data_IF_262266511767
#
_entry.id   IF_262266511767
#
_cell.length_a   1.000
_cell.length_b   1.000
_cell.length_c   1.000
_cell.angle_alpha   90.00
_cell.angle_beta   90.00
_cell.angle_gamma   90.00
#
_symmetry.space_group_name_H-M   'P 1'
#
loop_
_entity.id
_entity.type
_entity.pdbx_description
1 polymer ?
#
# COMPACT_ATOMS: atom_id res chain seq x y z
N UNK A 1 -11.83 -4.31 -14.78
CA UNK A 1 -10.79 -3.70 -15.19
C UNK A 1 -10.37 -4.11 -16.83
N UNK A 2 -10.91 -3.57 -17.99
CA UNK A 2 -11.01 -3.66 -19.12
C UNK A 2 -9.14 -3.05 -19.60
N UNK A 3 -8.61 -4.48 -19.94
CA UNK A 3 -6.87 -4.10 -20.24
C UNK A 3 -6.40 -5.49 -19.92
N UNK A 4 -6.57 -6.58 -21.25
CA UNK A 4 -5.57 -7.69 -21.51
C UNK A 4 -4.58 -7.59 -20.91
N UNK A 5 -3.50 -8.77 -21.12
CA UNK A 5 -2.55 -8.62 -20.72
C UNK A 5 -1.24 -8.06 -21.52
N UNK A 6 -1.66 -7.04 -22.05
CA UNK A 6 -1.03 -6.38 -22.94
C UNK A 6 -0.70 -5.37 -22.68
N UNK A 7 -2.04 -4.43 -21.44
CA UNK A 7 -2.33 -2.93 -21.37
C UNK A 7 -0.72 -2.66 -21.08
N UNK A 8 -0.48 -1.11 -21.32
CA UNK A 8 0.61 -0.72 -20.75
C UNK A 8 0.75 -0.56 -19.28
N UNK A 9 -0.32 -0.76 -18.45
CA UNK A 9 0.38 -1.01 -16.95
C UNK A 9 0.42 -2.19 -16.30
N UNK A 10 -0.15 -3.01 -16.79
CA UNK A 10 0.33 -4.35 -17.04
C UNK A 10 1.64 -4.65 -17.40
N UNK A 11 2.16 -4.36 -18.71
CA UNK A 11 3.58 -4.74 -19.45
C UNK A 11 4.39 -3.50 -18.80
N UNK A 12 4.09 -2.63 -18.78
CA UNK A 12 5.10 -1.56 -17.41
C UNK A 12 5.93 -2.54 -16.18
N UNK A 13 4.10 -2.57 -15.41
CA UNK A 13 5.10 -3.51 -14.56
C UNK A 13 5.22 -4.69 -14.12
N UNK A 14 4.68 -5.50 -15.18
CA UNK A 14 6.18 -6.67 -15.44
C UNK A 14 7.78 -6.42 -15.55
N UNK A 15 7.76 -5.26 -16.47
CA UNK A 15 9.25 -4.55 -16.43
C UNK A 15 10.00 -4.39 -15.52
N UNK A 16 9.08 -3.61 -14.86
CA UNK A 16 9.65 -2.88 -13.33
C UNK A 16 10.08 -3.47 -12.29
N UNK A 17 9.26 -5.07 -12.64
CA UNK A 17 9.66 -6.03 -11.43
C UNK A 17 10.81 -6.90 -12.12
N UNK A 18 11.00 -6.93 -13.41
CA UNK A 18 12.29 -7.75 -13.87
C UNK A 18 13.36 -7.44 -12.91
N UNK A 19 13.94 -8.75 -13.01
CA UNK A 19 15.40 -8.21 -12.43
C UNK A 19 16.57 -7.69 -13.42
N UNK A 20 16.29 -8.11 -14.90
CA UNK A 20 16.82 -7.39 -15.60
C UNK A 20 16.76 -6.51 -16.35
N UNK A 21 17.64 -5.36 -15.38
CA UNK A 21 17.59 -4.01 -16.08
C UNK A 21 17.82 -3.39 -17.10
N UNK A 22 18.14 -4.22 -18.44
CA UNK A 22 17.99 -4.09 -19.50
C UNK A 22 16.77 -3.43 -20.03
N UNK A 23 15.56 -4.59 -19.49
CA UNK A 23 14.38 -4.51 -20.32
C UNK A 23 13.43 -2.85 -19.75
N UNK A 24 14.41 -2.32 -18.70
CA UNK A 24 13.29 -0.86 -18.53
C UNK A 24 13.54 -0.06 -19.23
N UNK A 25 15.07 0.25 -20.04
CA UNK A 25 15.67 0.94 -21.12
C UNK A 25 14.75 1.34 -22.03
N UNK A 26 14.02 0.73 -22.79
CA UNK A 26 12.95 1.48 -23.80
C UNK A 26 11.78 2.21 -23.08
N UNK A 27 11.60 1.98 -21.28
CA UNK A 27 10.61 2.65 -21.00
C UNK A 27 11.45 3.99 -20.21
N UNK A 28 12.44 4.52 -20.40
CA UNK A 28 13.11 5.37 -19.79
C UNK A 28 12.20 6.92 -19.90
N UNK A 29 12.16 6.86 -21.70
CA UNK A 29 11.60 8.38 -21.81
C UNK A 29 9.98 8.63 -21.33
N UNK A 30 9.17 7.57 -21.27
CA UNK A 30 7.92 7.26 -20.32
C UNK A 30 7.62 7.39 -18.93
N UNK A 31 8.98 6.69 -18.23
CA UNK A 31 9.39 6.73 -16.94
C UNK A 31 9.28 8.60 -16.78
N UNK A 32 10.46 9.24 -17.38
CA UNK A 32 11.06 9.92 -17.19
C UNK A 32 9.39 11.27 -17.51
N UNK A 33 8.61 11.08 -18.27
CA UNK A 33 7.68 11.75 -18.55
C UNK A 33 6.53 11.74 -16.92
N UNK A 34 6.13 10.26 -16.94
CA UNK A 34 5.20 10.42 -15.69
C UNK A 34 6.08 10.51 -14.43
N UNK A 35 6.93 10.27 -14.49
CA UNK A 35 7.65 10.82 -12.78
C UNK A 35 7.51 12.60 -12.62
N UNK A 36 7.55 13.04 -13.91
CA UNK A 36 7.76 14.63 -14.00
C UNK A 36 6.40 14.96 -13.79
N UNK A 37 5.23 14.22 -14.56
CA UNK A 37 4.19 14.71 -14.57
C UNK A 37 3.45 14.45 -13.03
N UNK A 38 3.95 13.27 -11.91
CA UNK A 38 3.61 13.04 -10.90
C UNK A 38 4.25 13.62 -9.79
N UNK A 39 5.41 14.37 -9.91
CA UNK A 39 5.98 15.42 -9.57
C UNK A 39 5.31 16.66 -8.89
N UNK A 40 4.13 17.18 -9.96
CA UNK A 40 3.60 18.07 -10.03
C UNK A 40 2.14 17.96 -9.31
N UNK A 41 2.02 16.89 -9.10
CA UNK A 41 0.02 16.54 -8.51
C UNK A 41 0.87 16.65 -6.92
N UNK A 42 -0.46 17.24 -6.39
CA UNK A 42 -0.07 16.72 -4.63
C UNK A 42 0.02 15.43 -4.13
N UNK A 43 0.91 15.86 -3.09
CA UNK A 43 1.37 14.85 -2.50
C UNK A 43 0.56 14.29 -1.47
N UNK A 44 0.02 12.73 -1.34
CA UNK A 44 -1.00 12.33 -0.24
C UNK A 44 -0.06 12.03 0.90
N UNK A 45 -0.05 12.38 2.43
CA UNK A 45 -0.21 11.80 3.30
C UNK A 45 -0.70 11.44 4.42
N UNK A 46 -1.65 10.13 4.06
CA UNK A 46 -2.52 9.16 5.02
C UNK A 46 -2.23 7.80 5.18
N UNK A 47 -3.13 7.07 5.32
CA UNK A 47 -3.35 5.73 5.31
C UNK A 47 -4.01 5.22 3.75
N UNK A 48 -3.17 4.66 2.90
CA UNK A 48 -3.78 4.22 1.82
C UNK A 48 -3.84 2.39 1.77
N UNK A 49 -4.93 2.13 0.86
CA UNK A 49 -5.33 0.79 1.14
C UNK A 49 -4.77 0.23 -0.87
N UNK A 50 -4.82 -1.09 -0.64
CA UNK A 50 -4.60 -2.12 -1.98
C UNK A 50 -4.71 -3.24 -1.66
N UNK A 51 -6.15 -3.47 -2.29
CA UNK A 51 -6.61 -5.16 -2.19
C UNK A 51 -5.80 -5.82 -4.05
N UNK A 52 -5.28 -7.35 -3.24
CA UNK A 52 -4.59 -7.86 -4.31
C UNK A 52 -5.15 -9.38 -4.35
N UNK A 53 -5.19 -9.89 -5.08
CA UNK A 53 -6.23 -11.07 -5.59
C UNK A 53 -5.37 -12.22 -4.99
N UNK A 54 -5.26 -13.11 -3.80
CA UNK A 54 -4.57 -13.84 -3.27
C UNK A 54 -3.42 -13.56 -2.03
N UNK A 55 -3.08 -14.66 -1.75
CA UNK A 55 -1.99 -14.40 -0.66
C UNK A 55 -0.72 -14.04 -1.20
N UNK A 56 -0.26 -12.63 -0.81
CA UNK A 56 0.86 -12.77 -0.72
C UNK A 56 1.81 -12.21 0.44
N UNK A 57 1.17 -12.51 1.50
CA UNK A 57 1.45 -12.29 2.88
C UNK A 57 3.30 -12.99 3.00
N UNK A 58 3.56 -14.19 2.39
CA UNK A 58 4.95 -14.64 2.58
C UNK A 58 6.03 -13.92 1.98
N UNK A 59 5.68 -12.92 1.33
CA UNK A 59 6.60 -11.93 0.92
C UNK A 59 7.18 -11.01 2.20
N UNK A 60 6.09 -10.50 3.26
CA UNK A 60 6.27 -9.27 4.34
C UNK A 60 6.80 -10.21 5.43
N UNK A 61 8.15 -9.66 6.29
CA UNK A 61 8.51 -9.68 7.25
C UNK A 61 8.20 -8.45 8.42
N UNK A 62 8.02 -8.56 9.13
CA UNK A 62 7.89 -7.48 10.27
C UNK A 62 9.19 -7.04 10.59
N UNK A 63 9.61 -5.29 10.01
CA UNK A 63 11.05 -4.96 10.12
C UNK A 63 11.38 -4.96 8.88
N UNK A 64 11.40 -5.78 7.74
CA UNK A 64 11.92 -5.95 7.01
C UNK A 64 11.54 -4.34 5.95
N UNK A 65 12.28 -3.90 5.24
CA UNK A 65 12.28 -2.62 4.25
C UNK A 65 12.21 -3.13 2.85
N UNK A 66 11.52 -3.27 1.80
CA UNK A 66 11.55 -3.76 0.48
C UNK A 66 11.41 -2.19 -0.19
N UNK A 67 12.52 -2.33 -1.72
CA UNK A 67 11.62 -1.67 -2.71
C UNK A 67 10.40 -2.26 -3.47
N UNK A 68 9.24 -0.84 -3.63
CA UNK A 68 8.04 -1.38 -4.69
C UNK A 68 8.41 -0.75 -5.62
N UNK A 69 8.87 -1.60 -6.59
CA UNK A 69 9.56 -1.33 -7.88
C UNK A 69 8.37 -1.07 -9.01
N UNK A 70 7.11 -1.40 -8.81
CA UNK A 70 5.47 -0.96 -9.57
C UNK A 70 4.94 -0.01 -9.01
N UNK A 71 4.72 0.36 -10.15
CA UNK A 71 3.91 1.47 -10.80
C UNK A 71 2.33 1.14 -9.36
N UNK A 72 2.13 1.91 -8.77
CA UNK A 72 0.83 0.77 -7.89
C UNK A 72 -0.18 1.75 -7.80
N UNK A 73 -1.32 1.54 -8.21
CA UNK A 73 -2.79 1.68 -7.83
C UNK A 73 -3.10 2.13 -6.18
N UNK A 74 -3.55 2.95 -5.88
CA UNK A 74 -4.21 2.43 -4.37
C UNK A 74 -5.32 3.44 -4.04
N UNK A 75 -6.42 3.19 -3.36
CA UNK A 75 -7.25 4.29 -2.61
C UNK A 75 -7.23 4.60 -1.16
N UNK A 76 -7.37 6.10 -1.14
CA UNK A 76 -7.94 6.36 0.39
C UNK A 76 -8.69 5.81 0.80
N UNK A 77 -9.98 5.19 0.32
CA UNK A 77 -10.84 4.78 0.62
C UNK A 77 -11.39 3.33 0.82
N UNK A 78 -11.10 2.75 1.80
CA UNK A 78 -11.65 1.29 2.35
C UNK A 78 -12.67 0.48 1.28
N UNK A 79 -14.03 1.17 1.33
CA UNK A 79 -14.75 0.94 1.06
C UNK A 79 -14.89 0.64 -0.75
N UNK A 80 -14.00 1.39 -1.34
CA UNK A 80 -13.62 0.92 -2.96
C UNK A 80 -12.53 -0.32 -3.03
N UNK A 81 -11.62 -0.22 -2.07
CA UNK A 81 -10.92 -1.69 -2.04
C UNK A 81 -11.77 -2.96 -1.59
N UNK A 82 -12.56 -2.41 -0.79
CA UNK A 82 -13.44 -3.89 -0.52
C UNK A 82 -14.73 -4.13 -1.21
N UNK A 83 -14.71 -3.28 -2.48
CA UNK A 83 -15.85 -3.51 -3.34
C UNK A 83 -15.09 -4.07 -4.79
N UNK A 84 -13.42 -3.79 -4.76
CA UNK A 84 -12.68 -4.12 -5.92
C UNK A 84 -12.91 -6.20 -5.31
N UNK A 85 -12.14 -5.76 -4.17
CA UNK A 85 -11.92 -7.00 -3.77
C UNK A 85 -13.22 -8.16 -3.28
N UNK A 86 -14.32 -8.02 -3.45
CA UNK A 86 -15.80 -8.35 -3.49
C UNK A 86 -15.65 -9.70 -2.71
N UNK A 87 -15.68 -10.54 -3.14
CA UNK A 87 -16.36 -12.42 -2.60
C UNK A 87 -14.73 -13.10 -2.70
N UNK A 88 -13.76 -12.62 -3.02
CA UNK A 88 -12.32 -12.94 -2.86
C UNK A 88 -12.35 -13.87 -1.51
N UNK A 89 -11.67 -15.42 -1.91
CA UNK A 89 -12.04 -16.26 -0.70
C UNK A 89 -10.67 -16.18 -0.40
N UNK A 90 -9.48 -15.54 -1.08
CA UNK A 90 -8.04 -15.54 -0.23
C UNK A 90 -7.82 -14.26 -1.38
N UNK A 91 -7.62 -13.10 0.05
CA UNK A 91 -6.83 -11.69 -1.13
C UNK A 91 -6.03 -10.86 0.29
N UNK A 92 -5.31 -10.43 -0.14
CA UNK A 92 -4.34 -9.68 0.67
C UNK A 92 -4.93 -8.03 0.76
N UNK A 93 -4.91 -7.64 1.68
CA UNK A 93 -5.41 -5.97 1.79
C UNK A 93 -3.57 -5.40 2.46
N UNK A 94 -3.08 -4.28 1.33
CA UNK A 94 -2.00 -4.04 1.95
C UNK A 94 -2.67 -2.38 2.24
N UNK A 95 -2.34 -2.16 3.66
CA UNK A 95 -2.71 -1.00 4.59
C UNK A 95 -1.20 0.13 4.44
N UNK A 96 -0.92 1.32 3.86
CA UNK A 96 0.16 1.39 3.68
C UNK A 96 0.06 2.73 4.01
N UNK A 97 0.81 3.20 4.67
CA UNK A 97 1.39 4.80 5.50
C UNK A 97 2.35 5.70 4.40
N UNK A 98 1.01 6.18 3.64
CA UNK A 98 2.65 6.68 2.35
C UNK A 98 2.85 8.84 3.22
N UNK A 99 3.57 9.12 2.58
CA UNK A 99 4.22 10.41 2.42
C UNK A 99 4.05 11.34 0.91
N UNK A 100 4.67 10.23 0.01
CA UNK A 100 4.60 11.25 -1.41
C UNK A 100 3.76 9.92 -2.09
N UNK A 101 2.80 9.55 -2.08
CA UNK A 101 1.85 8.78 -2.96
C UNK A 101 1.10 10.19 -3.20
N UNK A 102 0.66 9.85 -4.79
CA UNK A 102 0.16 11.09 -5.59
C UNK A 102 -1.30 11.14 -5.96
N UNK A 103 -1.67 11.99 -5.84
CA UNK A 103 -2.99 12.14 -5.77
C UNK A 103 -3.61 12.62 -7.72
N UNK A 104 -4.50 11.72 -8.09
CA UNK A 104 -4.36 11.33 -9.58
C UNK A 104 -6.09 12.00 -9.92
N UNK A 105 -6.59 12.43 -8.94
CA UNK A 105 -8.59 13.04 -9.60
C UNK A 105 -8.05 13.75 -10.37
N UNK A 106 -8.84 13.98 -11.38
CA UNK A 106 -9.09 14.47 -12.79
C UNK A 106 -8.07 13.96 -13.88
N UNK A 107 -7.19 13.20 -13.68
CA UNK A 107 -6.83 12.42 -14.47
C UNK A 107 -6.97 11.28 -14.43
N UNK A 108 -7.67 10.18 -14.01
CA UNK A 108 -7.97 8.93 -13.55
C UNK A 108 -9.42 8.97 -14.57
N UNK A 109 -9.53 7.70 -14.92
CA UNK A 109 -10.84 7.02 -15.69
C UNK A 109 -11.88 6.46 -14.58
N UNK A 110 -11.34 6.67 -13.38
CA UNK A 110 -12.75 5.92 -12.39
C UNK A 110 -12.34 7.16 -10.81
N UNK A 111 -13.21 8.31 -11.36
CA UNK A 111 -13.19 9.52 -10.25
C UNK A 111 -13.76 9.33 -8.73
N UNK A 112 -14.48 7.96 -8.86
CA UNK A 112 -14.93 7.88 -7.47
C UNK A 112 -14.42 6.68 -6.86
N UNK A 113 -13.00 6.04 -7.48
CA UNK A 113 -11.92 5.41 -6.47
C UNK A 113 -11.52 5.96 -5.87
N UNK A 114 -11.24 7.17 -5.90
CA UNK A 114 -10.30 8.13 -4.93
C UNK A 114 -9.02 7.64 -5.45
N UNK A 115 -8.39 7.40 -6.35
CA UNK A 115 -6.84 6.97 -6.67
C UNK A 115 -5.98 7.76 -6.75
N UNK A 116 -4.87 7.16 -5.83
CA UNK A 116 -3.75 7.60 -5.65
C UNK A 116 -2.77 6.97 -6.32
N UNK A 117 -1.66 7.20 -6.56
CA UNK A 117 -0.70 6.59 -7.11
C UNK A 117 1.15 6.39 -6.09
N UNK A 118 1.14 5.26 -6.00
CA UNK A 118 2.32 4.99 -5.53
C UNK A 118 3.44 4.64 -6.65
N UNK A 119 4.83 5.79 -6.16
CA UNK A 119 5.73 5.66 -7.30
C UNK A 119 6.40 4.97 -7.55
N UNK A 120 7.16 4.25 -8.53
CA UNK A 120 8.12 3.08 -8.84
C UNK A 120 9.37 3.67 -7.73
N UNK A 121 9.97 2.24 -6.81
CA UNK A 121 11.22 2.66 -6.43
C UNK A 121 11.02 2.83 -4.63
N UNK A 122 9.60 3.48 -4.30
CA UNK A 122 9.11 3.58 -2.72
C UNK A 122 9.84 2.56 -2.12
N UNK A 123 9.91 3.33 -1.18
CA UNK A 123 10.88 2.39 0.08
C UNK A 123 9.67 2.27 0.85
N UNK A 124 8.65 0.87 1.37
CA UNK A 124 8.19 0.43 2.27
C UNK A 124 9.03 -0.57 3.22
N UNK A 125 8.21 0.12 4.59
CA UNK A 125 9.45 -0.73 5.67
C UNK A 125 7.88 -1.77 6.12
N UNK A 126 7.65 -2.56 6.64
CA UNK A 126 6.76 -3.37 7.20
C UNK A 126 6.50 -3.59 8.67
N UNK A 127 5.61 -2.91 9.14
CA UNK A 127 6.04 -2.43 10.30
C UNK A 127 5.20 -3.41 12.08
N UNK A 128 4.18 -4.64 11.01
CA UNK A 128 3.92 -5.39 12.37
C UNK A 128 3.93 -6.83 11.57
N UNK A 129 4.14 -7.52 12.11
CA UNK A 129 3.26 -9.29 11.79
C UNK A 129 2.15 -8.98 10.68
N UNK A 130 2.20 -9.80 9.85
CA UNK A 130 0.76 -9.96 8.80
C UNK A 130 -0.43 -10.61 9.62
N UNK A 131 -1.47 -9.76 9.35
CA UNK A 131 -2.52 -10.84 10.23
C UNK A 131 -3.57 -11.68 9.34
N UNK A 132 -3.65 -12.68 10.00
CA UNK A 132 -4.22 -13.96 8.66
C UNK A 132 -5.72 -13.82 9.41
N UNK A 133 -6.66 -13.58 8.54
CA UNK A 133 -8.17 -13.52 8.70
C UNK A 133 -8.61 -15.25 8.93
N UNK A 134 -9.08 -15.74 9.71
CA UNK A 134 -9.93 -16.97 9.65
C UNK A 134 -10.73 -17.04 8.10
N UNK A 135 -10.96 -16.13 7.47
CA UNK A 135 -11.61 -15.83 6.08
C UNK A 135 -10.96 -15.45 4.70
N UNK A 136 -9.62 -15.97 5.20
CA UNK A 136 -8.36 -16.01 4.25
C UNK A 136 -8.34 -14.73 3.35
N UNK A 137 -8.44 -13.43 4.96
CA UNK A 137 -8.36 -12.08 4.27
C UNK A 137 -6.88 -12.20 4.95
N UNK A 138 -5.73 -11.86 4.11
CA UNK A 138 -4.65 -11.04 4.89
C UNK A 138 -4.05 -9.35 4.94
N UNK A 139 -3.73 -9.15 6.13
CA UNK A 139 -3.56 -7.37 6.04
C UNK A 139 -2.03 -7.72 6.61
N UNK A 140 -1.38 -6.77 5.70
CA UNK A 140 0.01 -6.26 5.49
C UNK A 140 0.08 -4.90 6.32
N UNK A 141 0.63 -3.91 7.14
CA UNK A 141 0.97 -3.21 7.77
C UNK A 141 2.20 -2.32 7.03
N UNK A 142 2.34 -1.60 5.97
CA UNK A 142 3.81 -0.82 5.32
C UNK A 142 3.51 0.76 6.15
N UNK A 143 4.44 1.45 6.20
CA UNK A 143 5.16 2.58 6.06
C UNK A 143 5.91 3.36 5.06
N UNK A 144 5.60 3.90 4.39
CA UNK A 144 6.79 4.69 3.47
C UNK A 144 7.97 5.23 4.63
N UNK A 145 9.22 5.04 3.87
CA UNK A 145 10.92 5.37 4.41
C UNK A 145 11.04 6.57 3.56
N UNK A 146 11.23 7.44 4.42
CA UNK A 146 11.60 8.90 3.70
C UNK A 146 13.12 8.66 4.13
N UNK A 147 14.24 9.53 3.60
CA UNK A 147 15.57 9.67 3.60
C UNK A 147 15.68 11.19 4.12
N UNK A 148 15.41 10.63 5.61
CA UNK A 148 15.17 11.88 6.59
C UNK A 148 15.31 11.03 7.97
N UNK A 149 16.09 11.14 8.95
CA UNK A 149 16.55 10.17 10.43
C UNK A 149 14.64 10.51 10.81
N UNK A 150 14.63 8.85 10.89
CA UNK A 150 13.44 8.87 12.26
C UNK A 150 13.31 8.95 13.10
N UNK A 151 13.00 10.78 13.10
CA UNK A 151 12.37 10.95 14.55
C UNK A 151 11.44 10.16 15.05
N UNK A 152 11.87 9.44 16.21
CA UNK A 152 11.34 8.44 17.15
C UNK A 152 10.09 9.52 17.25
N UNK A 153 8.67 8.81 16.94
CA UNK A 153 7.85 8.95 17.78
C UNK A 153 7.60 9.08 18.87
N UNK A 154 6.80 10.04 19.91
CA UNK A 154 6.62 9.95 21.26
C UNK A 154 5.66 9.21 21.62
N UNK A 155 5.61 8.00 22.43
CA UNK A 155 4.70 6.62 22.57
C UNK A 155 3.47 7.03 23.26
N UNK A 156 2.51 7.89 22.66
CA UNK A 156 1.37 8.16 23.12
C UNK A 156 0.47 6.64 23.96
N UNK A 157 0.72 5.98 23.96
CA UNK A 157 0.16 4.70 24.73
C UNK A 157 0.82 4.61 26.38
N UNK A 158 1.45 5.45 26.86
CA UNK A 158 1.99 5.41 27.81
C UNK A 158 0.57 6.06 28.62
N UNK A 159 -0.57 6.75 28.30
CA UNK A 159 -0.94 7.63 28.77
C UNK A 159 -2.20 6.96 29.09
N UNK A 160 -2.73 5.65 28.25
CA UNK A 160 -3.73 4.74 28.96
C UNK A 160 -3.90 3.59 29.87
N UNK A 161 -3.82 4.01 31.32
CA UNK A 161 -3.84 3.14 31.88
C UNK A 161 -5.19 2.84 32.57
N UNK A 162 -5.86 1.94 31.90
CA UNK A 162 -7.30 1.29 32.23
C UNK A 162 -7.09 0.53 33.02
N UNK A 163 -7.45 1.09 34.46
CA UNK A 163 -7.64 0.17 36.06
C UNK A 163 -8.86 -0.61 35.69
N UNK A 164 -8.31 -1.85 35.43
CA UNK A 164 -9.37 -3.42 35.31
C UNK A 164 -9.91 -3.31 36.69
N UNK A 165 -11.03 -2.54 37.60
CA UNK A 165 -11.78 -3.12 38.36
C UNK A 165 -12.25 -4.85 38.25
N UNK A 166 -11.79 -5.47 39.15
CA UNK A 166 -11.76 -6.93 39.05
C UNK A 166 -13.54 -7.06 40.24
N UNK A 167 -14.52 -6.48 39.79
CA UNK A 167 -15.36 -7.20 40.82
C UNK A 167 -16.02 -8.72 41.09
N UNK A 168 -14.82 -8.87 41.59
CA UNK A 168 -15.33 -10.55 41.90
C UNK A 168 -16.72 -10.22 43.34
N UNK A 169 -17.89 -10.78 42.49
CA UNK A 169 -18.83 -11.21 43.55
C UNK A 169 -19.04 -12.71 43.76
N UNK A 170 -18.58 -13.17 44.55
CA UNK A 170 -19.13 -14.80 44.74
C UNK A 170 -19.59 -14.96 46.38
N UNK A 171 -20.72 -15.62 46.58
CA UNK A 171 -21.70 -16.05 47.55
C UNK A 171 -22.18 -14.90 48.65
N UNK A 172 -23.24 -14.93 49.29
CA UNK A 172 -24.21 -15.61 49.75
C UNK A 172 -25.33 -15.27 49.71
#
# INVERSE_FOLDING_TARGET
>A
MEGGDNSLYRVLNKTLRSENRREVVPWFGFLKLFDTALSKLPAVQECVWRGVAGDISQQFKQGDTLTWWSISSCSVSLKVVQDFLGSEENATLLMIEVKNAKNINGYTNYPDEQEVLLRPGTQLRVKDNVLHHKGGLHVVHLAEVCDGHEAQLPNAMASLNLSSKSENKSAS
#
